data_IF_277537138436
#
_entry.id   IF_277537138436
#
_cell.length_a   1.000
_cell.length_b   1.000
_cell.length_c   1.000
_cell.angle_alpha   90.00
_cell.angle_beta   90.00
_cell.angle_gamma   90.00
#
_symmetry.space_group_name_H-M   'P 1'
#
loop_
_entity.id
_entity.type
_entity.pdbx_description
1 polymer ?
#
# COMPACT_ATOMS: atom_id res chain seq x y z
N UNK A 1 31.64 2.40 -3.93
CA UNK A 1 32.07 1.06 -3.45
C UNK A 1 32.11 0.46 -4.99
N UNK A 2 33.68 -0.39 -4.67
CA UNK A 2 33.95 -1.49 -6.03
C UNK A 2 32.94 -2.63 -5.74
N UNK A 3 32.19 -3.25 -6.56
CA UNK A 3 31.40 -4.23 -6.48
C UNK A 3 33.05 -5.36 -6.37
N UNK A 4 32.51 -6.53 -5.95
CA UNK A 4 33.70 -8.17 -5.91
C UNK A 4 34.19 -8.17 -6.67
N UNK A 5 33.32 -8.12 -7.87
CA UNK A 5 34.02 -8.40 -8.87
C UNK A 5 34.73 -7.90 -9.99
N UNK A 6 35.00 -6.55 -9.49
CA UNK A 6 36.06 -5.63 -10.29
C UNK A 6 37.18 -5.59 -9.46
N UNK A 7 37.25 -6.59 -8.65
CA UNK A 7 38.55 -6.70 -8.00
C UNK A 7 38.93 -8.34 -8.63
N UNK A 8 38.68 -8.97 -9.18
CA UNK A 8 39.06 -10.63 -9.44
C UNK A 8 39.77 -10.47 -10.80
N UNK A 9 40.88 -11.84 -10.64
CA UNK A 9 41.50 -11.49 -12.48
C UNK A 9 40.36 -12.82 -13.01
N UNK A 10 40.81 -12.43 -14.42
CA UNK A 10 40.10 -13.22 -15.66
C UNK A 10 39.70 -14.66 -14.98
N UNK A 11 40.72 -15.15 -14.49
CA UNK A 11 40.45 -16.65 -13.79
C UNK A 11 39.42 -16.83 -13.03
N UNK A 12 39.06 -16.09 -11.83
CA UNK A 12 38.45 -16.03 -11.01
C UNK A 12 37.19 -14.96 -11.62
N UNK A 13 37.15 -14.67 -12.65
CA UNK A 13 36.24 -13.85 -13.12
C UNK A 13 35.16 -15.61 -14.18
N UNK A 14 35.60 -16.01 -14.62
CA UNK A 14 35.49 -17.51 -14.83
C UNK A 14 35.47 -18.27 -14.28
N UNK A 15 35.66 -18.68 -13.29
CA UNK A 15 35.10 -19.39 -12.20
C UNK A 15 34.20 -19.16 -11.78
N UNK A 16 34.21 -17.88 -11.22
CA UNK A 16 32.76 -17.07 -10.96
C UNK A 16 31.32 -17.45 -11.57
N UNK A 17 31.64 -17.00 -12.72
CA UNK A 17 30.60 -17.11 -14.35
C UNK A 17 30.01 -18.56 -14.23
N UNK A 18 31.06 -19.64 -14.41
CA UNK A 18 30.70 -21.19 -14.20
C UNK A 18 29.90 -21.37 -13.23
N UNK A 19 30.53 -21.06 -11.93
CA UNK A 19 29.39 -21.49 -10.29
C UNK A 19 28.20 -20.85 -10.57
N UNK A 20 28.06 -19.48 -11.12
CA UNK A 20 26.51 -18.87 -11.39
C UNK A 20 25.88 -19.71 -12.36
N UNK A 21 26.32 -20.31 -13.43
CA UNK A 21 25.92 -20.75 -15.04
C UNK A 21 25.10 -22.01 -14.11
N UNK A 22 25.89 -23.16 -13.11
CA UNK A 22 25.29 -23.95 -12.64
C UNK A 22 24.33 -23.69 -11.66
N UNK A 23 24.63 -22.74 -10.66
CA UNK A 23 23.10 -22.26 -9.83
C UNK A 23 22.08 -22.06 -10.45
N UNK A 24 21.74 -21.34 -12.20
CA UNK A 24 21.15 -21.02 -12.64
C UNK A 24 20.57 -22.35 -13.30
N UNK A 25 21.48 -23.24 -13.84
CA UNK A 25 20.88 -24.33 -14.16
C UNK A 25 20.11 -25.17 -12.95
N UNK A 26 20.68 -25.04 -11.79
CA UNK A 26 20.00 -26.22 -10.86
C UNK A 26 18.89 -25.31 -10.58
N UNK A 27 18.14 -24.07 -10.39
CA UNK A 27 17.29 -23.73 -10.13
C UNK A 27 16.22 -23.68 -11.30
N UNK A 28 16.85 -23.76 -12.38
CA UNK A 28 16.29 -23.80 -14.24
C UNK A 28 15.56 -25.41 -14.12
N UNK A 29 16.57 -26.44 -13.55
CA UNK A 29 16.27 -28.14 -13.11
C UNK A 29 14.68 -28.18 -12.27
N UNK A 30 14.51 -27.22 -11.09
CA UNK A 30 13.44 -27.25 -10.20
C UNK A 30 12.06 -26.98 -11.10
N UNK A 31 11.87 -26.38 -12.11
CA UNK A 31 10.56 -25.75 -12.94
C UNK A 31 10.15 -25.58 -11.74
N UNK A 32 10.27 -24.24 -10.91
CA UNK A 32 9.59 -23.37 -10.36
C UNK A 32 8.53 -22.86 -11.18
N UNK A 33 7.27 -22.55 -10.95
CA UNK A 33 5.83 -22.28 -11.94
C UNK A 33 6.00 -20.83 -10.40
N UNK A 34 6.82 -19.58 -10.82
CA UNK A 34 6.77 -18.23 -9.73
C UNK A 34 5.95 -17.49 -10.86
N UNK A 35 5.29 -16.44 -10.27
CA UNK A 35 4.80 -15.40 -10.50
C UNK A 35 5.67 -13.76 -9.38
N UNK A 36 6.34 -13.59 -9.95
CA UNK A 36 6.48 -11.94 -9.09
C UNK A 36 5.85 -11.23 -9.42
N UNK A 37 5.24 -10.47 -10.59
CA UNK A 37 4.47 -9.67 -10.91
C UNK A 37 3.10 -9.34 -10.50
N UNK A 38 3.03 -9.91 -9.54
CA UNK A 38 1.82 -9.29 -8.21
C UNK A 38 2.31 -10.16 -6.73
N UNK A 39 2.25 -9.10 -5.76
CA UNK A 39 2.16 -9.67 -4.43
C UNK A 39 0.83 -10.02 -3.90
N UNK A 40 0.41 -11.48 -4.41
CA UNK A 40 -0.73 -12.04 -3.57
C UNK A 40 -0.73 -13.23 -2.90
N UNK A 41 -1.37 -13.21 -1.63
CA UNK A 41 -0.88 -13.66 -0.62
C UNK A 41 -1.42 -15.60 -1.54
N UNK A 42 -0.89 -16.12 -0.79
CA UNK A 42 -0.81 -17.98 -1.27
C UNK A 42 -2.19 -18.51 -0.61
N UNK A 43 -3.06 -19.06 -1.12
CA UNK A 43 -4.27 -19.80 -0.66
C UNK A 43 -4.16 -20.69 0.75
N UNK A 44 -2.92 -20.49 1.27
CA UNK A 44 -2.85 -21.03 2.55
C UNK A 44 -2.64 -19.81 3.73
N UNK A 45 -1.89 -18.87 3.17
CA UNK A 45 -2.32 -17.00 3.86
C UNK A 45 -3.55 -17.01 4.06
N UNK A 46 -4.43 -16.63 2.96
CA UNK A 46 -5.88 -16.55 3.05
C UNK A 46 -6.65 -17.91 3.58
N UNK A 47 -6.02 -18.86 3.99
CA UNK A 47 -7.13 -19.73 4.98
C UNK A 47 -6.72 -19.81 5.95
N UNK A 48 -5.82 -18.65 6.95
CA UNK A 48 -5.48 -18.31 8.22
C UNK A 48 -6.36 -17.73 8.18
N UNK A 49 -7.31 -16.35 7.58
CA UNK A 49 -8.37 -15.31 7.61
C UNK A 49 -9.78 -15.96 7.37
N UNK A 50 -9.63 -17.13 6.91
CA UNK A 50 -10.69 -17.66 6.48
C UNK A 50 -12.16 -18.33 7.54
N UNK A 51 -11.60 -18.76 8.56
CA UNK A 51 -12.32 -18.90 10.36
C UNK A 51 -13.59 -17.49 10.54
N UNK A 52 -12.69 -16.09 10.10
CA UNK A 52 -13.56 -15.02 10.16
C UNK A 52 -14.83 -15.02 9.63
N UNK A 53 -14.80 -15.56 8.61
CA UNK A 53 -16.51 -15.55 7.81
C UNK A 53 -17.25 -16.35 8.80
N UNK A 54 -17.23 -17.10 9.76
CA UNK A 54 -17.84 -17.98 10.92
C UNK A 54 -18.02 -17.21 12.06
N UNK A 55 -17.67 -16.05 12.31
CA UNK A 55 -17.87 -15.12 13.39
C UNK A 55 -18.94 -14.55 13.78
N UNK A 56 -19.40 -14.22 12.53
CA UNK A 56 -21.12 -13.74 12.42
C UNK A 56 -21.88 -14.30 11.70
N UNK A 57 -22.96 -14.27 12.79
CA UNK A 57 -24.60 -15.07 12.32
C UNK A 57 -25.24 -13.95 12.21
N UNK A 58 -26.68 -14.58 12.20
CA UNK A 58 -28.07 -13.95 12.01
C UNK A 58 -28.70 -13.18 13.87
N UNK A 59 -28.04 -14.08 14.92
CA UNK A 59 -27.95 -13.94 16.16
C UNK A 59 -26.61 -13.32 16.90
N UNK A 60 -25.86 -12.35 16.05
CA UNK A 60 -24.70 -12.13 16.49
C UNK A 60 -24.98 -10.92 17.18
N UNK A 61 -24.44 -10.49 17.92
CA UNK A 61 -24.43 -8.83 18.04
C UNK A 61 -24.14 -8.48 17.63
N UNK A 62 -23.89 -7.43 16.85
CA UNK A 62 -23.72 -6.01 15.72
C UNK A 62 -23.90 -4.71 16.31
N UNK A 63 -23.62 -4.70 17.20
CA UNK A 63 -22.87 -3.34 17.81
C UNK A 63 -21.72 -3.61 17.95
N UNK A 64 -20.77 -2.02 18.04
CA UNK A 64 -19.67 -1.89 18.36
C UNK A 64 -19.11 -0.43 19.51
N UNK A 65 -19.28 -0.51 20.31
CA UNK A 65 -18.74 0.90 20.96
C UNK A 65 -20.36 1.99 20.82
N UNK A 66 -21.47 1.15 20.91
CA UNK A 66 -22.97 1.70 21.08
C UNK A 66 -23.16 2.05 19.78
N UNK A 67 -22.45 1.88 18.76
CA UNK A 67 -22.92 1.98 16.69
C UNK A 67 -23.28 0.33 16.32
N UNK A 68 -24.57 0.99 15.48
CA UNK A 68 -24.95 -0.04 15.49
C UNK A 68 -24.45 -0.37 13.86
N UNK A 69 -23.73 -1.52 13.86
CA UNK A 69 -22.77 -1.99 12.51
C UNK A 69 -23.93 -2.33 11.09
N UNK A 70 -25.52 -2.73 11.67
CA UNK A 70 -25.88 -3.09 10.89
C UNK A 70 -26.51 -2.13 10.06
N UNK A 71 -26.23 -1.01 10.02
CA UNK A 71 -27.05 0.35 9.61
C UNK A 71 -25.75 1.03 9.49
N UNK A 72 -26.14 2.51 8.68
CA UNK A 72 -25.32 3.41 7.90
C UNK A 72 -24.94 4.34 9.31
N UNK A 73 -24.14 5.06 8.31
CA UNK A 73 -23.63 6.16 9.67
C UNK A 73 -22.29 6.73 10.72
N UNK A 74 -21.65 5.62 10.30
CA UNK A 74 -20.74 5.98 10.92
C UNK A 74 -19.71 5.70 10.36
N UNK A 75 -19.18 7.31 9.44
CA UNK A 75 -18.45 7.42 8.24
C UNK A 75 -16.97 7.12 8.41
N UNK A 76 -16.70 7.52 9.46
CA UNK A 76 -15.15 6.92 10.50
C UNK A 76 -14.53 6.11 10.28
N UNK A 77 -15.26 4.87 10.37
CA UNK A 77 -14.96 3.39 10.51
C UNK A 77 -15.82 3.11 12.12
N UNK A 78 -16.01 2.01 12.49
CA UNK A 78 -16.24 1.63 13.71
C UNK A 78 -15.09 1.78 14.78
N UNK A 79 -15.93 1.78 16.05
CA UNK A 79 -14.26 2.29 17.43
C UNK A 79 -13.23 1.14 16.85
N UNK A 80 -13.68 -0.01 16.89
CA UNK A 80 -12.92 -1.05 17.39
C UNK A 80 -11.91 -1.27 16.12
N UNK A 81 -12.67 -0.82 15.17
CA UNK A 81 -11.53 -0.99 13.56
C UNK A 81 -10.51 0.42 13.62
N UNK A 82 -11.11 1.25 14.19
CA UNK A 82 -10.23 2.50 14.43
C UNK A 82 -9.43 2.16 14.95
N UNK A 83 -9.29 1.63 16.36
CA UNK A 83 -8.60 1.31 17.61
C UNK A 83 -7.43 0.37 16.71
N UNK A 84 -7.59 -0.68 16.03
CA UNK A 84 -7.25 -1.82 15.87
C UNK A 84 -5.85 -1.34 14.74
N UNK A 85 -6.61 -0.41 13.79
CA UNK A 85 -5.88 0.54 12.59
C UNK A 85 -4.87 1.41 13.43
N UNK A 86 -5.47 2.24 14.25
CA UNK A 86 -4.36 3.14 14.80
C UNK A 86 -3.12 2.34 15.71
N UNK A 87 -3.74 1.35 16.36
CA UNK A 87 -2.41 0.68 16.98
C UNK A 87 -1.12 -0.08 15.83
N UNK A 88 -1.68 -0.23 14.69
CA UNK A 88 -0.43 -0.37 13.41
C UNK A 88 -0.41 0.39 12.75
N UNK A 89 -0.88 1.53 12.90
CA UNK A 89 -0.32 3.20 12.30
C UNK A 89 0.65 4.05 13.48
N UNK A 90 0.48 3.03 14.12
CA UNK A 90 1.01 4.10 15.58
C UNK A 90 0.48 5.49 16.01
N UNK A 91 -0.73 5.25 15.18
CA UNK A 91 -0.97 7.00 16.00
C UNK A 91 -2.60 6.54 16.59
N UNK A 92 -2.73 7.97 17.15
CA UNK A 92 -4.64 7.43 18.23
C UNK A 92 -5.88 7.79 17.31
N UNK A 93 -6.39 6.48 17.88
CA UNK A 93 -7.74 6.32 17.01
C UNK A 93 -8.47 7.47 16.56
N UNK A 94 -8.64 8.46 17.21
CA UNK A 94 -9.17 9.90 16.70
C UNK A 94 -8.74 10.49 15.39
N UNK A 95 -7.02 9.74 14.96
CA UNK A 95 -6.82 10.77 14.16
C UNK A 95 -6.76 9.66 13.16
N UNK A 96 -7.54 8.59 12.88
CA UNK A 96 -7.49 7.14 12.00
C UNK A 96 -9.18 7.27 11.40
N UNK A 97 -8.83 7.13 10.56
CA UNK A 97 -10.11 6.29 9.84
C UNK A 97 -9.92 5.66 8.51
N UNK A 98 -11.18 4.36 8.84
CA UNK A 98 -11.22 3.03 8.35
C UNK A 98 -12.45 3.74 7.29
N UNK A 99 -11.93 3.09 5.92
CA UNK A 99 -12.16 3.35 4.78
C UNK A 99 -12.37 1.92 4.00
N UNK A 100 -13.18 1.91 2.77
CA UNK A 100 -13.10 0.79 1.91
C UNK A 100 -11.91 -0.09 2.10
N UNK A 101 -12.11 -1.29 0.97
CA UNK A 101 -10.91 -1.58 1.24
C UNK A 101 -9.91 -1.56 -0.17
N UNK A 102 -10.14 -0.29 -0.84
CA UNK A 102 -9.10 -0.27 -1.67
C UNK A 102 -8.40 1.30 -1.89
N UNK A 103 -7.31 1.17 -1.44
CA UNK A 103 -5.91 1.61 -1.10
C UNK A 103 -6.02 3.26 -2.48
N UNK A 104 -5.76 2.38 -3.53
CA UNK A 104 -6.05 3.48 -4.72
C UNK A 104 -6.99 4.26 -4.74
N UNK A 105 -8.17 3.92 -4.20
CA UNK A 105 -9.28 4.60 -4.07
C UNK A 105 -9.55 5.45 -3.11
N UNK A 106 -8.80 5.30 -2.19
CA UNK A 106 -8.94 6.55 -0.69
C UNK A 106 -7.38 7.12 -1.01
N UNK A 107 -6.10 6.79 -2.10
CA UNK A 107 -5.46 7.65 -2.24
C UNK A 107 -5.68 8.28 -3.06
N UNK A 108 -6.43 8.02 -4.06
CA UNK A 108 -7.12 9.48 -5.32
C UNK A 108 -8.10 10.48 -4.51
N UNK A 109 -8.98 9.71 -3.71
CA UNK A 109 -10.06 10.59 -3.16
C UNK A 109 -9.57 11.66 -2.39
N UNK A 110 -8.26 11.11 -1.53
CA UNK A 110 -7.71 11.90 -0.41
C UNK A 110 -7.02 12.99 -1.38
N UNK A 111 -6.15 12.69 -2.08
CA UNK A 111 -5.58 13.83 -3.57
C UNK A 111 -6.57 14.83 -4.11
N UNK A 112 -7.70 14.14 -4.76
CA UNK A 112 -8.93 14.95 -5.37
C UNK A 112 -9.53 15.62 -3.97
N UNK A 113 -9.58 15.85 -2.62
CA UNK A 113 -10.07 16.24 -1.69
C UNK A 113 -9.12 17.70 -1.58
N UNK A 114 -7.93 17.42 -1.10
CA UNK A 114 -7.03 18.28 -1.31
C UNK A 114 -7.05 19.45 -2.59
N UNK A 115 -6.53 18.66 -3.46
CA UNK A 115 -7.00 19.33 -4.93
C UNK A 115 -8.28 20.64 -5.46
N UNK A 116 -9.27 20.37 -4.74
CA UNK A 116 -10.69 20.41 -4.82
C UNK A 116 -11.48 21.51 -3.81
N UNK A 117 -11.23 20.80 -2.58
CA UNK A 117 -11.76 21.46 -1.93
C UNK A 117 -10.66 21.40 -0.31
N UNK A 118 -9.08 21.54 -0.98
CA UNK A 118 -8.11 22.24 0.92
C UNK A 118 -8.67 21.24 1.71
N UNK A 119 -8.03 21.20 2.63
CA UNK A 119 -7.78 20.28 3.60
C UNK A 119 -6.86 21.11 5.02
N UNK A 120 -7.42 20.59 6.13
CA UNK A 120 -7.23 20.81 7.39
C UNK A 120 -6.79 22.52 7.85
N UNK A 121 -8.16 23.22 7.16
CA UNK A 121 -8.34 24.98 7.50
C UNK A 121 -7.65 25.38 6.14
N UNK A 122 -6.66 24.53 5.17
CA UNK A 122 -6.08 25.52 3.59
C UNK A 122 -6.93 25.41 2.95
N UNK A 123 -6.99 26.29 1.40
CA UNK A 123 -7.67 26.48 0.59
C UNK A 123 -7.07 25.35 -0.33
N UNK A 124 -8.22 25.08 -1.59
CA UNK A 124 -7.70 24.21 -2.69
C UNK A 124 -6.32 24.20 -3.51
N UNK A 125 -5.86 23.44 -3.06
CA UNK A 125 -4.40 22.93 -4.16
C UNK A 125 -4.40 23.54 -5.34
N UNK A 126 -5.88 23.90 -6.34
CA UNK A 126 -6.09 23.91 -7.26
C UNK A 126 -6.15 25.43 -7.51
N UNK A 127 -6.13 26.02 -6.46
CA UNK A 127 -5.65 27.62 -6.36
C UNK A 127 -4.26 27.94 -5.80
N UNK A 128 -3.71 27.11 -5.64
CA UNK A 128 -2.29 27.58 -5.20
C UNK A 128 -1.45 28.29 -6.00
N UNK A 129 -1.62 28.29 -7.32
CA UNK A 129 -0.34 28.81 -7.83
C UNK A 129 -0.98 30.49 -8.30
N UNK A 130 -2.48 30.66 -8.07
CA UNK A 130 -3.35 31.97 -8.31
C UNK A 130 -2.48 32.60 -6.95
N UNK A 131 -2.48 32.24 -5.83
CA UNK A 131 -2.32 32.78 -4.59
C UNK A 131 -0.36 32.75 -4.42
N UNK A 132 0.46 31.88 -5.06
CA UNK A 132 1.80 32.18 -4.87
C UNK A 132 2.73 32.57 -5.72
N UNK A 133 2.31 33.34 -6.88
CA UNK A 133 2.75 34.03 -7.79
C UNK A 133 3.23 32.92 -9.22
N UNK A 134 1.86 31.67 -9.39
CA UNK A 134 2.31 30.52 -10.53
C UNK A 134 2.93 29.48 -9.70
N UNK A 135 3.39 29.54 -8.31
CA UNK A 135 4.27 28.23 -8.22
C UNK A 135 3.45 26.86 -7.61
N UNK A 136 3.73 25.74 -8.31
CA UNK A 136 3.10 24.44 -8.21
C UNK A 136 3.35 23.69 -7.20
N UNK A 137 1.90 23.06 -6.54
CA UNK A 137 2.17 22.32 -5.98
C UNK A 137 2.74 20.87 -6.47
N UNK A 138 3.72 20.46 -5.48
CA UNK A 138 4.65 19.38 -5.88
C UNK A 138 4.13 17.99 -5.17
N UNK A 139 4.23 17.21 -5.63
CA UNK A 139 3.76 15.51 -4.79
C UNK A 139 5.18 14.82 -5.68
N UNK A 140 5.67 14.41 -3.84
CA UNK A 140 6.69 14.10 -3.89
C UNK A 140 6.63 12.20 -3.94
N UNK A 141 6.94 11.50 -5.48
CA UNK A 141 7.06 10.37 -5.36
C UNK A 141 7.86 9.47 -5.37
N UNK A 142 8.60 8.57 -4.79
CA UNK A 142 9.51 7.80 -3.94
C UNK A 142 9.90 7.09 -5.48
N UNK A 143 10.98 6.95 -6.37
CA UNK A 143 11.54 6.17 -7.54
C UNK A 143 12.47 5.53 -7.44
N UNK A 144 12.76 3.55 -7.79
CA UNK A 144 11.44 2.83 -7.94
C UNK A 144 10.11 3.19 -7.05
N UNK A 145 9.07 2.65 -7.60
CA UNK A 145 8.12 2.78 -6.46
C UNK A 145 6.78 2.13 -7.03
N UNK A 146 5.86 2.26 -6.76
CA UNK A 146 4.13 1.90 -7.42
C UNK A 146 3.95 2.86 -8.13
N UNK A 147 3.56 2.54 -9.58
CA UNK A 147 3.29 3.14 -10.70
C UNK A 147 2.44 4.42 -10.96
N UNK A 148 1.04 3.75 -10.05
CA UNK A 148 -0.24 3.82 -9.85
C UNK A 148 -0.32 5.95 -8.95
N UNK A 149 1.12 6.08 -8.10
CA UNK A 149 1.08 6.56 -7.47
C UNK A 149 1.39 8.24 -8.53
N UNK A 150 2.04 7.98 -9.32
CA UNK A 150 2.04 9.07 -10.56
C UNK A 150 1.35 9.12 -11.32
N UNK A 151 0.33 7.92 -11.87
CA UNK A 151 -1.05 8.31 -12.39
C UNK A 151 -2.02 9.15 -11.81
N UNK A 152 -1.75 8.77 -10.44
CA UNK A 152 -2.89 9.85 -9.47
C UNK A 152 -2.53 11.27 -9.32
N UNK A 153 -1.50 11.64 -9.83
CA UNK A 153 -0.63 12.89 -9.36
C UNK A 153 -0.54 13.42 -10.64
N UNK A 154 -0.59 12.98 -11.99
CA UNK A 154 -0.49 13.59 -13.11
C UNK A 154 -1.94 13.58 -14.06
N UNK A 155 -2.98 12.65 -13.02
CA UNK A 155 -4.61 13.40 -13.37
C UNK A 155 -5.12 14.34 -13.25
N UNK A 156 -5.02 15.01 -12.25
CA UNK A 156 -5.17 15.55 -11.19
C UNK A 156 -4.29 17.55 -11.34
#
# INVERSE_FOLDING_TARGET
MQTMYQTMNDAELAAAIDDLEARVAEVKARELKLDMARGKPSPEQVAISRPMLDLLSADSDLTDGGVDCSNYGCFEGIPSARALAGEFLGVDPSQTLVLGSSSLLIEHDSVAMCWLKGTCGHAPWSEFSAAHDGARVKFLCPAPGYDRHFGITEDL
#
